data_IF_529595910515
#
_entry.id   IF_529595910515
#
_cell.length_a   1.000
_cell.length_b   1.000
_cell.length_c   1.000
_cell.angle_alpha   90.00
_cell.angle_beta   90.00
_cell.angle_gamma   90.00
#
_symmetry.space_group_name_H-M   'P 1'
#
loop_
_entity.id
_entity.type
_entity.pdbx_description
1 polymer ?
#
# COMPACT_ATOMS: atom_id res chain seq x y z
N UNK A 1 54.16 14.24 -2.57
CA UNK A 1 53.63 12.92 -2.38
C UNK A 1 53.35 11.93 -3.34
N UNK A 2 54.15 10.59 -3.41
CA UNK A 2 54.06 10.22 -4.74
C UNK A 2 52.50 9.52 -4.59
N UNK A 3 51.69 9.61 -5.59
CA UNK A 3 50.45 8.87 -6.02
C UNK A 3 50.58 7.38 -6.27
N UNK A 4 50.41 6.18 -5.30
CA UNK A 4 50.44 5.14 -5.48
C UNK A 4 49.32 4.81 -6.51
N UNK A 5 50.19 4.37 -7.90
CA UNK A 5 49.50 3.99 -9.04
C UNK A 5 48.76 2.76 -8.51
N UNK A 6 47.39 2.60 -8.47
CA UNK A 6 46.48 1.44 -8.50
C UNK A 6 46.30 0.38 -9.59
N UNK A 7 46.82 -0.51 -9.13
CA UNK A 7 46.60 -1.99 -10.19
C UNK A 7 45.43 -1.99 -11.36
N UNK A 8 45.31 -2.10 -12.28
CA UNK A 8 44.69 -2.53 -13.19
C UNK A 8 42.98 -3.55 -12.52
N UNK A 9 43.38 -3.85 -11.96
CA UNK A 9 42.27 -5.13 -11.44
C UNK A 9 42.16 -4.29 -10.00
N UNK A 10 42.53 -3.87 -9.52
CA UNK A 10 41.94 -3.48 -8.39
C UNK A 10 41.20 -1.68 -8.47
N UNK A 11 41.33 -1.39 -9.68
CA UNK A 11 40.50 -0.54 -10.27
C UNK A 11 39.00 -0.78 -10.90
N UNK A 12 39.06 -2.01 -11.60
CA UNK A 12 38.23 -2.56 -12.25
C UNK A 12 37.25 -3.40 -11.02
N UNK A 13 38.04 -3.97 -10.17
CA UNK A 13 36.81 -4.49 -8.40
C UNK A 13 36.66 -3.66 -8.05
N UNK A 14 36.84 -2.31 -7.70
CA UNK A 14 36.38 -1.77 -7.28
C UNK A 14 35.44 -0.57 -7.81
N UNK A 15 35.51 -0.52 -9.23
CA UNK A 15 34.04 -0.07 -9.84
C UNK A 15 33.03 -0.86 -9.74
N UNK A 16 33.47 -1.66 -10.08
CA UNK A 16 32.40 -3.38 -9.95
C UNK A 16 31.73 -3.34 -8.77
N UNK A 17 32.54 -3.07 -7.57
CA UNK A 17 31.99 -3.21 -5.99
C UNK A 17 30.98 -2.18 -6.01
N UNK A 18 31.14 -0.58 -6.38
CA UNK A 18 30.57 0.81 -5.91
C UNK A 18 29.13 0.68 -7.08
N UNK A 19 29.20 -0.20 -8.07
CA UNK A 19 28.22 -0.88 -8.98
C UNK A 19 27.27 -1.31 -7.95
N UNK A 20 27.19 -2.72 -7.83
CA UNK A 20 26.81 -3.37 -6.20
C UNK A 20 26.16 -2.76 -5.64
N UNK A 21 27.05 -2.34 -4.82
CA UNK A 21 26.59 -1.15 -3.27
C UNK A 21 25.82 -0.36 -4.14
N UNK A 22 25.78 0.63 -5.48
CA UNK A 22 24.51 1.57 -5.33
C UNK A 22 23.17 0.46 -6.02
N UNK A 23 23.42 -0.58 -6.48
CA UNK A 23 22.66 -1.31 -6.80
C UNK A 23 21.54 -1.63 -5.81
N UNK A 24 22.35 -2.00 -4.44
CA UNK A 24 21.99 -2.74 -3.62
C UNK A 24 21.12 -1.53 -2.67
N UNK A 25 21.41 -0.59 -2.68
CA UNK A 25 21.10 0.64 -2.40
C UNK A 25 19.70 1.45 -3.00
N UNK A 26 19.65 1.70 -3.95
CA UNK A 26 18.32 1.56 -5.11
C UNK A 26 17.36 0.51 -4.92
N UNK A 27 17.85 -0.64 -4.77
CA UNK A 27 16.81 -1.94 -4.67
C UNK A 27 16.46 -1.70 -3.65
N UNK A 28 17.10 -1.20 -2.47
CA UNK A 28 16.95 -0.81 -0.70
C UNK A 28 15.95 -0.36 -0.35
N UNK A 29 16.16 1.11 -1.24
CA UNK A 29 15.41 2.52 -1.25
C UNK A 29 14.01 1.79 -1.88
N UNK A 30 13.96 1.24 -3.17
CA UNK A 30 12.52 1.32 -3.66
C UNK A 30 11.74 0.19 -3.13
N UNK A 31 12.40 -0.98 -2.46
CA UNK A 31 11.36 -1.83 -1.49
C UNK A 31 10.91 -1.16 -0.28
N UNK A 32 12.24 -0.46 0.64
CA UNK A 32 11.15 0.42 1.55
C UNK A 32 10.08 1.18 1.14
N UNK A 33 10.41 1.88 0.08
CA UNK A 33 9.06 2.84 -0.22
C UNK A 33 8.18 2.15 -0.72
N UNK A 34 8.44 1.50 -1.19
CA UNK A 34 7.01 0.21 -2.00
C UNK A 34 6.51 -0.48 -0.34
N UNK A 35 6.97 -1.07 0.44
CA UNK A 35 6.95 -1.74 1.20
C UNK A 35 5.94 -0.91 2.27
N UNK A 36 5.84 0.34 2.52
CA UNK A 36 5.62 1.52 3.16
C UNK A 36 4.36 2.05 2.76
N UNK A 37 4.88 2.16 1.54
CA UNK A 37 3.39 2.22 1.10
C UNK A 37 2.11 1.47 1.14
N UNK A 38 2.66 0.52 0.52
CA UNK A 38 1.54 -1.11 0.69
C UNK A 38 1.16 -1.13 2.50
N UNK A 39 1.83 -0.78 3.29
CA UNK A 39 1.20 -1.17 4.62
C UNK A 39 0.78 -0.28 5.09
N UNK A 40 1.18 0.93 4.84
CA UNK A 40 -0.04 1.98 5.43
C UNK A 40 -1.18 1.86 4.45
N UNK A 41 -0.89 1.77 3.16
CA UNK A 41 -2.39 1.63 2.57
C UNK A 41 -3.21 0.16 2.59
N UNK A 42 -2.68 -0.74 3.04
CA UNK A 42 -3.38 -1.66 3.76
C UNK A 42 -4.26 -1.74 5.14
N UNK A 43 -3.28 -1.54 5.94
CA UNK A 43 -3.80 -1.16 7.20
C UNK A 43 -4.46 -0.36 7.35
N UNK A 44 -4.89 1.03 6.83
CA UNK A 44 -5.99 1.67 6.92
C UNK A 44 -7.28 1.79 6.05
N UNK A 45 -6.40 1.47 4.84
CA UNK A 45 -7.99 1.13 3.77
C UNK A 45 -8.92 -0.45 4.47
N UNK A 46 -8.25 -1.69 5.19
CA UNK A 46 -9.05 -2.84 6.08
C UNK A 46 -9.44 -1.97 7.16
N UNK A 47 -9.15 -1.16 7.88
CA UNK A 47 -9.90 -0.23 9.35
C UNK A 47 -10.81 0.34 8.46
N UNK A 48 -11.19 0.95 7.69
CA UNK A 48 -11.86 2.14 7.27
C UNK A 48 -12.87 1.83 6.06
N UNK A 49 -12.28 0.76 5.14
CA UNK A 49 -13.53 0.12 4.48
C UNK A 49 -14.45 -0.64 5.23
N UNK A 50 -13.98 -1.60 6.18
CA UNK A 50 -14.40 -2.27 6.89
C UNK A 50 -15.95 -1.63 7.50
N UNK A 51 -15.59 -0.26 8.22
CA UNK A 51 -16.39 0.77 8.90
C UNK A 51 -17.54 1.06 7.81
N UNK A 52 -17.09 1.78 6.80
CA UNK A 52 -18.48 1.67 5.46
C UNK A 52 -19.41 0.62 4.84
N UNK A 53 -18.73 -0.73 4.53
CA UNK A 53 -18.80 -2.31 4.67
C UNK A 53 -19.98 -2.67 5.91
N UNK A 54 -19.83 -2.59 6.82
CA UNK A 54 -20.55 -2.58 8.36
C UNK A 54 -21.45 -1.51 8.33
N UNK A 55 -21.19 -0.74 7.96
CA UNK A 55 -22.64 -0.25 8.66
C UNK A 55 -23.97 0.12 7.08
N UNK A 56 -23.36 -0.17 5.67
CA UNK A 56 -23.98 -0.98 4.76
C UNK A 56 -24.61 -2.40 5.13
N UNK A 57 -24.03 -3.39 5.65
CA UNK A 57 -24.73 -4.13 6.19
C UNK A 57 -26.08 -4.07 7.04
N UNK A 58 -25.90 -3.31 8.39
CA UNK A 58 -26.60 -2.41 8.99
C UNK A 58 -27.59 -2.17 8.28
N UNK A 59 -27.26 -1.51 7.24
CA UNK A 59 -28.81 -0.93 6.43
C UNK A 59 -29.58 -2.08 5.80
N UNK A 60 -28.92 -2.81 5.27
CA UNK A 60 -29.51 -4.52 4.79
C UNK A 60 -30.12 -4.82 5.58
N UNK A 61 -29.49 -4.68 7.31
CA UNK A 61 -30.22 -5.69 8.29
C UNK A 61 -31.45 -4.80 8.58
N UNK A 62 -31.47 -3.65 8.87
CA UNK A 62 -32.76 -2.88 9.46
C UNK A 62 -33.88 -2.73 8.07
N UNK A 63 -33.21 -2.90 6.67
CA UNK A 63 -34.33 -3.49 5.50
C UNK A 63 -34.79 -4.97 5.86
N UNK A 64 -33.86 -5.94 6.02
CA UNK A 64 -34.83 -7.26 6.13
C UNK A 64 -35.72 -7.34 7.75
N UNK A 65 -35.47 -6.29 8.45
CA UNK A 65 -36.40 -6.46 9.52
C UNK A 65 -37.59 -5.52 9.12
N UNK A 66 -37.65 -4.69 8.42
CA UNK A 66 -38.85 -3.68 7.98
C UNK A 66 -39.24 -4.74 6.84
N UNK A 67 -38.88 -6.02 6.13
CA UNK A 67 -39.41 -6.56 5.43
C UNK A 67 -40.07 -8.24 6.05
N UNK A 68 -39.84 -8.18 7.06
CA UNK A 68 -40.10 -9.46 7.53
C UNK A 68 -41.34 -8.76 8.78
N UNK A 69 -41.05 -7.84 9.25
CA UNK A 69 -42.23 -7.13 10.27
C UNK A 69 -43.45 -7.35 9.39
N UNK A 70 -43.32 -6.57 7.68
CA UNK A 70 -44.45 -6.02 6.83
C UNK A 70 -45.14 -7.38 6.58
N UNK A 71 -44.12 -8.20 5.99
CA UNK A 71 -44.66 -9.75 6.17
C UNK A 71 -45.48 -10.46 7.00
N UNK A 72 -44.90 -10.59 8.04
CA UNK A 72 -45.88 -10.86 9.40
C UNK A 72 -47.31 -10.28 9.31
N UNK A 73 -47.16 -9.09 9.28
CA UNK A 73 -48.55 -8.30 9.10
C UNK A 73 -49.70 -8.47 7.83
N UNK A 74 -49.11 -8.87 7.05
CA UNK A 74 -49.59 -9.42 5.86
C UNK A 74 -49.73 -10.73 5.95
N UNK A 75 -49.44 -11.95 6.42
CA UNK A 75 -49.77 -13.61 6.74
C UNK A 75 -50.06 -13.73 7.98
N UNK A 76 -49.62 -13.24 8.58
CA UNK A 76 -50.10 -13.38 10.55
C UNK A 76 -49.00 -14.57 10.79
N UNK A 77 -47.43 -15.25 9.45
CA UNK A 77 -46.80 -16.35 9.82
C UNK A 77 -46.00 -15.96 11.63
N UNK A 78 -45.95 -16.87 12.09
CA UNK A 78 -44.54 -16.11 13.05
C UNK A 78 -43.26 -16.61 12.90
N UNK A 79 -43.27 -17.13 12.24
CA UNK A 79 -41.77 -17.32 11.64
C UNK A 79 -41.13 -16.49 10.72
N UNK A 80 -42.24 -15.14 10.36
CA UNK A 80 -41.58 -14.11 9.93
C UNK A 80 -41.12 -12.88 11.35
N UNK A 81 -41.62 -13.13 12.04
CA UNK A 81 -41.11 -12.19 13.32
C UNK A 81 -39.89 -13.22 14.03
N UNK A 82 -39.75 -14.48 13.71
CA UNK A 82 -38.59 -14.72 13.96
C UNK A 82 -37.12 -14.33 12.96
N UNK A 83 -37.56 -14.49 11.75
CA UNK A 83 -36.09 -13.91 10.92
C UNK A 83 -36.33 -12.35 10.78
N UNK A 84 -37.40 -11.84 11.54
CA UNK A 84 -36.92 -10.18 11.84
C UNK A 84 -36.12 -9.99 13.11
N UNK A 85 -36.27 -10.69 14.20
CA UNK A 85 -35.87 -10.67 15.42
C UNK A 85 -34.33 -11.25 15.31
N UNK A 86 -34.06 -12.19 14.19
CA UNK A 86 -32.68 -12.47 13.49
C UNK A 86 -31.86 -11.52 13.10
N UNK A 87 -32.52 -11.33 12.10
CA UNK A 87 -32.09 -9.58 11.63
C UNK A 87 -31.98 -8.71 12.15
N UNK A 88 -32.46 -8.32 13.28
CA UNK A 88 -32.21 -7.62 14.14
C UNK A 88 -31.38 -7.62 15.12
N UNK A 89 -30.99 -8.93 15.70
CA UNK A 89 -29.37 -9.45 16.50
C UNK A 89 -28.44 -9.07 15.14
N UNK A 90 -28.29 -9.55 14.17
CA UNK A 90 -27.54 -8.73 13.00
C UNK A 90 -27.46 -7.20 12.80
N UNK A 91 -28.50 -6.77 13.32
CA UNK A 91 -28.24 -4.86 12.93
C UNK A 91 -27.67 -4.64 14.07
N UNK A 92 -28.21 -4.78 15.54
CA UNK A 92 -27.09 -5.13 16.59
C UNK A 92 -25.66 -4.91 16.69
N UNK A 93 -25.26 -6.47 16.13
CA UNK A 93 -23.85 -6.98 16.14
C UNK A 93 -22.99 -6.04 15.48
N UNK A 94 -23.51 -5.50 13.95
CA UNK A 94 -23.30 -4.57 13.16
C UNK A 94 -22.93 -3.07 14.26
N UNK A 95 -23.91 -3.01 14.42
CA UNK A 95 -23.60 -1.51 15.04
C UNK A 95 -23.06 -1.66 16.66
N UNK A 96 -22.94 -2.44 17.05
CA UNK A 96 -21.66 -2.69 18.08
C UNK A 96 -20.49 -3.09 17.85
N UNK A 97 -20.07 -3.89 16.70
CA UNK A 97 -18.94 -3.88 15.85
C UNK A 97 -18.28 -2.38 15.69
N UNK A 98 -19.34 -1.47 14.53
CA UNK A 98 -18.96 -0.03 14.19
C UNK A 98 -17.91 0.32 15.83
N UNK A 99 -19.16 0.40 16.74
CA UNK A 99 -18.51 1.43 17.53
C UNK A 99 -17.14 0.46 18.37
N UNK A 100 -16.95 -0.55 18.28
CA UNK A 100 -16.11 -0.83 18.73
C UNK A 100 -14.55 -0.49 17.79
N UNK A 101 -14.94 -0.87 16.40
CA UNK A 101 -13.97 -0.46 15.28
C UNK A 101 -13.36 0.71 15.69
N UNK A 102 -14.54 1.78 15.43
CA UNK A 102 -14.84 3.71 15.30
C UNK A 102 -13.56 3.99 16.91
N UNK A 103 -14.33 2.88 18.11
CA UNK A 103 -13.55 3.30 19.10
C UNK A 103 -11.92 3.47 19.57
N UNK A 104 -11.74 1.81 18.42
CA UNK A 104 -10.39 1.71 18.20
C UNK A 104 -9.86 2.89 17.72
N UNK A 105 -10.36 2.92 16.67
CA UNK A 105 -9.93 4.10 15.22
C UNK A 105 -9.98 5.53 15.85
N UNK A 106 -10.28 5.95 17.04
CA UNK A 106 -10.32 7.27 17.45
C UNK A 106 -11.26 7.84 16.99
N UNK A 107 -12.83 7.04 16.54
CA UNK A 107 -13.06 8.41 15.84
C UNK A 107 -15.00 8.31 16.24
N UNK A 108 -14.61 9.24 17.59
CA UNK A 108 -16.22 9.36 18.61
C UNK A 108 -16.87 9.72 17.86
N UNK A 109 -17.29 10.56 16.65
CA UNK A 109 -18.41 10.23 16.33
C UNK A 109 -19.35 9.16 15.72
N UNK A 110 -18.75 7.98 14.87
CA UNK A 110 -19.28 7.16 14.67
C UNK A 110 -19.69 6.14 16.02
N UNK A 111 -19.16 6.25 17.09
CA UNK A 111 -19.21 5.30 18.19
C UNK A 111 -20.88 6.33 18.63
N UNK A 112 -20.85 7.60 18.88
CA UNK A 112 -22.03 8.41 19.37
C UNK A 112 -22.98 8.08 18.32
N UNK A 113 -22.85 7.54 17.12
CA UNK A 113 -23.79 7.55 15.94
C UNK A 113 -24.73 6.13 16.11
N UNK A 114 -23.13 5.05 16.24
CA UNK A 114 -23.75 3.43 16.43
C UNK A 114 -24.36 3.37 17.60
N UNK A 115 -24.17 4.34 18.97
CA UNK A 115 -25.01 3.93 19.69
C UNK A 115 -25.74 5.00 20.40
N UNK A 116 -26.32 5.81 19.25
CA UNK A 116 -27.24 6.31 19.10
C UNK A 116 -28.82 5.47 18.33
N UNK A 117 -28.30 4.56 17.01
CA UNK A 117 -28.69 3.95 16.30
C UNK A 117 -29.37 2.80 17.22
N UNK A 118 -28.48 1.91 18.07
CA UNK A 118 -28.93 1.06 18.99
C UNK A 118 -30.03 1.43 20.28
N UNK A 119 -29.82 2.53 20.66
CA UNK A 119 -30.75 3.36 21.07
C UNK A 119 -32.52 3.35 20.21
N UNK A 120 -32.34 3.21 19.42
CA UNK A 120 -33.39 3.40 18.13
C UNK A 120 -33.78 1.97 18.07
N UNK A 121 -32.61 1.29 18.02
CA UNK A 121 -32.92 0.20 17.22
C UNK A 121 -33.75 -0.48 18.60
N UNK A 122 -33.45 -0.70 19.96
CA UNK A 122 -34.66 -0.96 21.12
C UNK A 122 -35.44 -0.48 21.03
N UNK A 123 -35.68 0.43 20.90
CA UNK A 123 -37.10 1.48 20.76
C UNK A 123 -37.91 0.75 19.68
N UNK A 124 -37.21 0.72 18.40
CA UNK A 124 -37.94 -0.10 17.52
C UNK A 124 -38.07 -1.57 18.40
N UNK A 125 -37.86 -2.07 18.81
CA UNK A 125 -37.62 -3.80 18.87
C UNK A 125 -38.92 -3.85 19.55
N UNK A 126 -38.88 -2.75 20.85
CA UNK A 126 -40.14 -2.74 21.66
C UNK A 126 -41.77 -2.55 21.33
N UNK A 127 -41.12 -1.29 20.26
CA UNK A 127 -42.98 -1.44 19.64
C UNK A 127 -42.98 -2.85 18.67
N UNK A 128 -42.25 -3.54 18.25
CA UNK A 128 -42.34 -4.80 17.39
C UNK A 128 -43.00 -5.95 18.16
N UNK A 129 -42.68 -5.91 19.75
CA UNK A 129 -42.61 -6.42 20.54
C UNK A 129 -43.86 -6.39 20.89
N UNK A 130 -44.43 -5.00 21.52
CA UNK A 130 -45.88 -4.71 21.97
C UNK A 130 -46.90 -5.06 20.80
N UNK A 131 -46.39 -4.84 18.99
CA UNK A 131 -47.57 -5.58 18.21
C UNK A 131 -47.68 -6.62 18.35
N UNK A 132 -46.77 -7.81 18.39
CA UNK A 132 -46.99 -9.01 17.89
C UNK A 132 -47.69 -9.63 19.63
N UNK A 133 -47.85 -9.12 20.42
CA UNK A 133 -48.74 -9.18 21.48
C UNK A 133 -49.84 -8.73 21.48
N UNK A 134 -50.24 -7.70 21.02
CA UNK A 134 -51.55 -7.34 21.13
C UNK A 134 -52.23 -8.26 19.99
N UNK A 135 -53.65 -8.15 20.24
CA UNK A 135 -54.52 -8.57 18.79
C UNK A 135 -54.62 -8.05 18.03
N UNK A 136 -55.21 -8.52 16.78
CA UNK A 136 -55.10 -8.17 15.22
C UNK A 136 -56.00 -6.41 15.36
N UNK A 137 -57.20 -6.49 15.93
CA UNK A 137 -57.70 -5.43 15.91
C UNK A 137 -57.24 -3.90 16.95
N UNK A 138 -55.90 -4.82 18.20
CA UNK A 138 -55.60 -3.24 18.62
C UNK A 138 -54.49 -3.13 18.24
N UNK A 139 -53.89 -3.94 17.30
CA UNK A 139 -52.42 -3.52 16.92
C UNK A 139 -52.45 -2.07 16.11
N UNK A 140 -53.67 -0.87 15.60
CA UNK A 140 -53.17 -0.01 14.93
C UNK A 140 -52.42 1.17 15.79
N UNK A 141 -52.22 1.44 16.84
CA UNK A 141 -51.20 2.73 17.50
C UNK A 141 -49.52 1.54 17.25
N UNK A 142 -49.37 0.30 17.76
CA UNK A 142 -48.37 -0.26 17.85
C UNK A 142 -47.67 -0.30 16.10
N UNK A 143 -48.33 -0.68 15.07
CA UNK A 143 -47.91 -0.15 13.63
C UNK A 143 -47.47 1.08 13.48
N UNK A 144 -47.85 2.20 14.17
CA UNK A 144 -47.48 3.84 13.60
C UNK A 144 -46.33 3.55 14.65
N UNK A 145 -46.40 3.19 15.93
CA UNK A 145 -44.97 3.16 16.68
C UNK A 145 -44.05 2.43 15.81
N UNK A 146 -43.78 1.63 15.63
CA UNK A 146 -43.11 0.34 14.23
C UNK A 146 -42.43 1.50 13.64
N UNK A 147 -43.62 1.92 12.26
CA UNK A 147 -43.39 2.47 11.33
C UNK A 147 -42.12 3.79 11.66
N UNK A 148 -42.91 4.64 12.92
CA UNK A 148 -42.06 5.51 13.20
C UNK A 148 -40.54 5.14 13.44
N UNK A 149 -40.72 4.43 14.34
CA UNK A 149 -39.32 4.27 15.02
C UNK A 149 -37.81 3.27 14.26
N UNK A 150 -38.81 3.09 12.90
CA UNK A 150 -37.94 2.52 11.53
C UNK A 150 -37.70 4.07 10.72
N UNK A 151 -38.68 4.60 10.37
CA UNK A 151 -38.25 5.82 10.04
C UNK A 151 -37.38 6.83 10.57
N UNK A 152 -37.05 7.15 11.98
CA UNK A 152 -36.27 7.49 12.64
C UNK A 152 -34.50 6.86 12.86
N UNK A 153 -34.69 5.80 12.28
CA UNK A 153 -33.60 4.65 12.18
C UNK A 153 -32.39 5.35 10.61
N UNK A 154 -33.71 5.54 9.35
CA UNK A 154 -32.98 5.21 8.44
C UNK A 154 -32.37 6.97 8.14
N UNK A 155 -32.33 8.13 8.85
CA UNK A 155 -31.38 9.38 8.26
C UNK A 155 -30.12 9.06 9.48
N UNK A 156 -30.09 8.66 10.32
CA UNK A 156 -29.22 7.96 11.66
C UNK A 156 -28.47 7.08 10.74
N UNK A 157 -28.56 5.97 10.06
CA UNK A 157 -27.95 4.61 9.48
C UNK A 157 -27.40 5.48 7.95
N UNK A 158 -28.18 6.14 7.38
CA UNK A 158 -27.04 7.16 6.31
C UNK A 158 -26.50 7.67 6.80
N UNK A 159 -26.47 8.67 7.69
CA UNK A 159 -25.78 9.36 7.96
C UNK A 159 -24.39 8.91 8.75
N UNK A 160 -24.55 7.45 9.25
CA UNK A 160 -23.40 6.64 9.46
C UNK A 160 -22.63 5.98 8.37
N UNK A 161 -23.42 6.04 7.41
CA UNK A 161 -23.03 5.22 6.35
C UNK A 161 -21.95 6.09 5.93
N UNK A 162 -22.58 7.26 5.08
CA UNK A 162 -21.75 8.44 4.71
C UNK A 162 -20.09 8.91 5.57
N UNK A 163 -20.84 9.21 6.51
CA UNK A 163 -19.51 9.73 7.47
C UNK A 163 -18.52 8.55 7.58
N UNK A 164 -18.71 7.11 7.48
CA UNK A 164 -17.90 5.98 7.30
C UNK A 164 -17.01 5.84 6.25
N UNK A 165 -18.28 6.16 5.30
CA UNK A 165 -17.54 6.32 4.10
C UNK A 165 -16.63 7.53 3.41
N UNK A 166 -16.97 8.92 4.21
CA UNK A 166 -16.17 10.22 3.80
C UNK A 166 -14.93 9.69 4.82
N UNK A 167 -14.44 9.03 5.99
CA UNK A 167 -13.81 8.92 6.96
C UNK A 167 -12.96 7.82 5.83
N UNK A 168 -13.35 7.01 5.11
CA UNK A 168 -11.96 5.72 4.20
C UNK A 168 -11.98 6.26 3.11
N UNK A 169 -12.87 7.70 2.78
CA UNK A 169 -12.43 8.52 1.63
C UNK A 169 -10.73 9.17 1.58
N UNK A 170 -11.15 10.43 3.52
CA UNK A 170 -9.81 11.07 3.58
C UNK A 170 -9.24 10.43 3.71
N UNK A 171 -8.80 9.18 4.24
CA UNK A 171 -7.84 8.26 3.85
C UNK A 171 -7.06 7.82 2.91
N UNK A 172 -7.50 7.49 1.98
CA UNK A 172 -7.83 7.38 0.88
C UNK A 172 -6.80 8.42 -0.02
N UNK A 173 -7.22 9.64 -0.08
CA UNK A 173 -6.63 10.70 -0.25
C UNK A 173 -5.47 10.55 0.46
N UNK A 174 -4.79 10.88 1.66
CA UNK A 174 -3.51 10.95 2.71
C UNK A 174 -2.58 10.31 2.65
N UNK A 175 -3.62 8.58 2.29
CA UNK A 175 -2.23 7.50 1.58
C UNK A 175 -2.07 7.76 0.33
N UNK A 176 -2.76 8.34 -0.33
CA UNK A 176 -2.06 8.82 -1.92
C UNK A 176 -0.98 10.07 -1.82
N UNK A 177 -1.24 11.14 -1.32
CA UNK A 177 -0.25 12.30 -0.79
C UNK A 177 1.42 11.32 -0.33
N UNK A 178 1.01 10.89 0.83
CA UNK A 178 2.27 9.87 1.17
C UNK A 178 3.12 9.35 0.39
N UNK A 179 2.50 8.36 -0.48
CA UNK A 179 2.58 7.49 -1.04
C UNK A 179 3.22 8.24 -2.54
N UNK A 180 3.00 9.22 -3.17
CA UNK A 180 3.33 10.14 -4.28
C UNK A 180 4.50 11.13 -3.63
N UNK A 181 4.56 11.58 -2.05
CA UNK A 181 6.17 11.90 -1.42
C UNK A 181 7.14 11.38 -1.31
N UNK A 182 6.79 9.78 -0.95
CA UNK A 182 7.86 8.39 -1.03
C UNK A 182 8.32 8.22 -1.99
N UNK A 183 7.40 8.39 -3.38
CA UNK A 183 7.67 8.26 -4.66
C UNK A 183 8.35 8.96 -5.52
N UNK A 184 8.05 10.06 -5.15
CA UNK A 184 9.37 11.60 -5.63
C UNK A 184 10.66 11.26 -5.00
N UNK A 185 10.89 11.08 -3.87
CA UNK A 185 11.93 10.60 -3.06
C UNK A 185 12.72 9.37 -3.74
N UNK A 186 12.20 8.46 -3.83
CA UNK A 186 12.31 7.34 -4.57
C UNK A 186 13.44 7.97 -6.20
N UNK A 187 12.50 8.13 -6.70
CA UNK A 187 12.91 8.78 -8.15
C UNK A 187 13.74 9.55 -7.66
N UNK A 188 13.96 10.68 -6.96
CA UNK A 188 15.49 11.64 -7.48
C UNK A 188 16.41 10.42 -6.37
N UNK A 189 16.27 9.59 -5.54
CA UNK A 189 17.87 8.68 -5.39
C UNK A 189 17.81 7.84 -6.44
N UNK A 190 16.86 7.58 -7.24
CA UNK A 190 16.81 6.74 -8.42
C UNK A 190 17.97 7.29 -9.45
N UNK A 191 17.55 8.63 -9.81
CA UNK A 191 18.19 9.72 -10.68
C UNK A 191 19.55 9.78 -10.13
N UNK A 192 19.77 10.03 -9.08
CA UNK A 192 21.50 10.31 -8.36
C UNK A 192 21.98 9.28 -8.91
N UNK A 193 21.13 8.44 -8.02
CA UNK A 193 22.39 6.80 -8.13
C UNK A 193 23.19 6.58 -9.95
N UNK A 194 22.33 6.65 -11.20
CA UNK A 194 22.03 6.42 -11.77
C UNK A 194 23.10 7.24 -12.45
N UNK A 195 23.00 8.69 -12.28
CA UNK A 195 24.16 9.66 -13.01
C UNK A 195 25.33 9.55 -12.06
N UNK A 196 25.49 9.10 -10.88
CA UNK A 196 26.43 8.52 -10.25
C UNK A 196 27.18 7.34 -10.66
N UNK A 197 26.46 6.47 -11.53
CA UNK A 197 27.03 5.08 -12.35
C UNK A 197 27.39 5.63 -13.75
N UNK A 198 26.48 6.62 -14.24
CA UNK A 198 27.53 6.75 -15.44
C UNK A 198 28.80 7.51 -15.67
N UNK A 199 28.82 8.31 -14.47
CA UNK A 199 30.08 9.09 -14.03
C UNK A 199 30.86 8.37 -13.89
N UNK A 200 30.96 7.07 -12.91
CA UNK A 200 31.95 6.38 -12.93
C UNK A 200 32.04 5.50 -13.73
N UNK A 201 31.51 5.08 -14.53
CA UNK A 201 31.34 3.82 -15.95
C UNK A 201 32.19 4.84 -16.99
N UNK A 202 31.78 5.87 -16.60
CA UNK A 202 33.11 7.40 -17.59
C UNK A 202 34.47 7.41 -17.61
N UNK A 203 34.39 7.95 -15.73
CA UNK A 203 36.19 8.02 -15.33
C UNK A 203 36.53 6.81 -15.56
N UNK A 204 36.31 5.37 -15.28
CA UNK A 204 37.00 4.22 -15.58
C UNK A 204 36.75 3.34 -17.03
N UNK A 205 36.12 3.85 -17.77
CA UNK A 205 36.27 3.52 -19.35
C UNK A 205 37.45 4.17 -19.31
N UNK A 206 37.74 5.50 -19.39
CA UNK A 206 38.73 6.59 -20.25
C UNK A 206 40.13 6.02 -19.29
N UNK A 207 40.14 5.77 -17.86
CA UNK A 207 41.24 5.58 -17.30
C UNK A 207 41.66 3.94 -17.79
N UNK A 208 41.05 2.94 -18.22
CA UNK A 208 41.50 1.76 -18.42
C UNK A 208 41.93 1.83 -20.11
N UNK A 209 41.10 2.44 -20.79
CA UNK A 209 41.63 2.66 -22.49
C UNK A 209 43.03 3.73 -22.39
N UNK A 210 43.17 4.31 -21.82
CA UNK A 210 44.12 5.05 -21.83
C UNK A 210 45.48 4.43 -21.34
N UNK A 211 45.69 3.38 -19.83
CA UNK A 211 46.56 2.50 -19.36
C UNK A 211 47.01 1.70 -20.60
N UNK A 212 45.46 0.90 -21.12
CA UNK A 212 45.70 -0.02 -22.18
C UNK A 212 46.67 0.33 -23.51
N UNK A 213 45.75 1.97 -23.79
CA UNK A 213 46.99 2.51 -25.23
C UNK A 213 48.14 1.77 -24.83
N UNK A 214 48.57 3.11 -23.41
CA UNK A 214 50.30 3.09 -23.47
C UNK A 214 50.94 1.90 -23.26
N UNK A 215 50.28 0.89 -22.42
CA UNK A 215 50.86 -0.39 -22.21
C UNK A 215 51.01 -1.15 -23.98
N UNK A 216 50.03 -1.14 -24.80
CA UNK A 216 50.28 -1.54 -26.01
C UNK A 216 51.05 -0.89 -26.64
N UNK A 217 51.43 0.79 -27.03
CA UNK A 217 52.32 1.49 -27.06
C UNK A 217 53.54 0.87 -27.14
N UNK A 218 54.20 0.95 -25.27
CA UNK A 218 55.31 0.82 -24.80
C UNK A 218 55.82 -0.48 -25.87
N UNK A 219 54.80 -2.32 -25.49
CA UNK A 219 54.75 -2.96 -26.19
C UNK A 219 55.16 -2.69 -27.69
N UNK A 220 54.94 -2.45 -28.81
CA UNK A 220 55.51 -2.08 -30.03
C UNK A 220 55.96 -1.40 -30.01
N UNK A 221 56.51 -0.23 -29.40
CA UNK A 221 58.64 0.03 -29.14
C UNK A 221 59.51 -0.99 -28.86
N UNK A 222 59.13 -1.69 -28.10
CA UNK A 222 59.93 -3.01 -27.48
C UNK A 222 60.05 -3.97 -28.28
N UNK A 223 58.88 -4.25 -28.89
CA UNK A 223 59.05 -4.95 -30.55
C UNK A 223 59.57 -4.75 -31.45
N UNK A 224 60.04 -3.19 -31.67
CA UNK A 224 60.69 -2.35 -33.18
C UNK A 224 61.99 -2.24 -32.41
N UNK A 225 62.64 -2.09 -31.32
CA UNK A 225 63.95 -2.33 -30.70
C UNK A 225 64.64 -3.70 -30.65
N UNK A 226 63.31 -4.91 -30.47
CA UNK A 226 64.09 -6.38 -30.32
C UNK A 226 64.41 -6.86 -31.77
N UNK A 227 63.43 -6.25 -32.75
CA UNK A 227 63.79 -6.66 -33.97
C UNK A 227 64.49 -5.55 -35.14
N UNK A 228 65.04 -3.89 -34.07
CA UNK A 228 66.38 -3.58 -34.54
C UNK A 228 67.65 -4.46 -34.32
N UNK A 229 67.63 -4.83 -33.02
CA UNK A 229 68.71 -5.04 -32.40
C UNK A 229 69.01 -6.82 -33.00
N UNK A 230 68.32 -7.09 -33.10
CA UNK A 230 68.22 -8.60 -33.82
C UNK A 230 68.90 -8.42 -35.64
N UNK A 231 68.04 -7.01 -36.09
CA UNK A 231 69.00 -7.07 -37.28
C UNK A 231 70.86 -6.67 -37.21
N UNK A 232 71.14 -6.14 -36.23
CA UNK A 232 72.17 -5.47 -36.21
C UNK A 232 72.86 -6.43 -35.52
N UNK A 233 72.65 -7.42 -34.89
CA UNK A 233 73.07 -8.65 -34.22
C UNK A 233 73.13 -9.61 -35.25
N UNK A 234 72.33 -9.80 -36.07
CA UNK A 234 72.54 -10.80 -37.67
C UNK A 234 73.13 -9.78 -38.84
N UNK A 235 73.90 -8.81 -38.65
CA UNK A 235 74.86 -8.04 -39.78
C UNK A 235 75.90 -8.20 -38.98
N UNK A 236 75.94 -7.91 -37.83
CA UNK A 236 77.17 -8.04 -37.27
C UNK A 236 77.91 -9.60 -37.48
N UNK A 237 76.74 -10.40 -37.30
CA UNK A 237 77.00 -12.18 -37.15
C UNK A 237 77.44 -12.38 -38.48
N UNK A 238 77.01 -11.94 -39.63
CA UNK A 238 76.92 -12.40 -41.39
C UNK A 238 78.51 -11.89 -41.25
N UNK A 239 79.00 -10.52 -40.78
CA UNK A 239 80.49 -9.65 -41.36
C UNK A 239 81.29 -10.97 -40.39
N UNK A 240 81.13 -11.64 -38.88
CA UNK A 240 81.75 -11.98 -38.71
C UNK A 240 82.19 -13.18 -39.52
N UNK A 241 81.16 -13.91 -39.93
CA UNK A 241 81.50 -15.43 -40.46
C UNK A 241 82.16 -15.33 -41.89
N UNK A 242 81.79 -14.30 -42.66
CA UNK A 242 82.47 -14.20 -43.87
C UNK A 242 83.81 -13.60 -44.30
N UNK A 243 84.54 -13.09 -42.76
CA UNK A 243 86.20 -12.23 -42.42
C UNK A 243 86.54 -13.73 -42.14
#
# INVERSE_FOLDING_TARGET
>A
MAKQQLTIGKKIGGGFTVVLILTILATGIYQFALSSTTSNFTEILEHEMTLALRASAAATALGNCRRFEKDYLLTGNPTKIKEQQDSMADLEDELDTIAALAKKAEMPNLVEEANNLLALAATYQKAVDAMTQAPPEERGASKDAVSAGANAMYPELDKLLNDAKDAAGKVSVSAKESAILLGRIALLLGAIALACGVALAFFLGRGISTTLKQVSRTLNEGADQVAAAAGEVSSSSQTLAEG
#
